data_IF_560502424451
#
_entry.id   IF_560502424451
#
_cell.length_a   1.000
_cell.length_b   1.000
_cell.length_c   1.000
_cell.angle_alpha   90.00
_cell.angle_beta   90.00
_cell.angle_gamma   90.00
#
_symmetry.space_group_name_H-M   'P 1'
#
loop_
_entity.id
_entity.type
_entity.pdbx_description
1 polymer ?
#
# COMPACT_ATOMS: atom_id res chain seq x y z
N UNK A 1 -34.11 3.58 -7.35
CA UNK A 1 -32.69 2.95 -7.56
C UNK A 1 -32.09 3.27 -6.40
N UNK A 2 -31.51 2.18 -5.45
CA UNK A 2 -30.93 2.68 -4.34
C UNK A 2 -29.36 2.77 -4.90
N UNK A 3 -28.71 3.73 -4.52
CA UNK A 3 -26.88 4.08 -4.39
C UNK A 3 -26.82 3.90 -2.93
N UNK A 4 -25.90 2.85 -2.36
CA UNK A 4 -25.48 2.66 -1.17
C UNK A 4 -23.95 2.79 -1.72
N UNK A 5 -23.52 4.35 -1.41
CA UNK A 5 -22.22 4.72 -1.06
C UNK A 5 -22.21 4.64 0.70
N UNK A 6 -22.26 3.34 1.13
CA UNK A 6 -21.60 2.67 2.06
C UNK A 6 -20.17 2.94 2.05
N UNK A 7 -19.18 4.18 2.91
CA UNK A 7 -18.06 4.54 2.92
C UNK A 7 -17.21 2.99 2.61
N UNK A 8 -16.22 2.36 1.92
CA UNK A 8 -16.02 1.30 1.67
C UNK A 8 -15.43 0.98 3.55
N UNK A 9 -15.50 -0.20 4.03
CA UNK A 9 -15.02 -0.05 5.54
C UNK A 9 -13.85 -0.48 5.42
N UNK A 10 -12.60 0.54 5.50
CA UNK A 10 -11.36 0.04 5.03
C UNK A 10 -10.83 -0.53 5.93
N UNK A 11 -11.15 -0.88 7.05
CA UNK A 11 -11.18 -2.07 8.24
C UNK A 11 -10.81 -3.26 7.81
N UNK A 12 -11.44 -3.76 6.85
CA UNK A 12 -11.57 -5.30 5.87
C UNK A 12 -10.27 -5.46 5.05
N UNK A 13 -9.77 -3.87 4.12
CA UNK A 13 -8.95 -4.06 3.09
C UNK A 13 -7.63 -4.55 3.30
N UNK A 14 -7.30 -5.79 2.64
CA UNK A 14 -5.61 -5.90 2.93
C UNK A 14 -5.01 -5.09 2.80
N UNK A 15 -3.57 -5.38 3.04
CA UNK A 15 -2.50 -3.87 2.74
C UNK A 15 -1.22 -5.05 2.15
N UNK A 16 -1.20 -4.57 0.71
CA UNK A 16 0.12 -5.24 0.03
C UNK A 16 1.34 -4.38 0.46
N UNK A 17 2.22 -5.36 1.04
CA UNK A 17 3.68 -4.83 1.08
C UNK A 17 4.54 -5.52 0.17
N UNK A 18 5.42 -4.87 -0.43
CA UNK A 18 6.92 -5.15 -1.07
C UNK A 18 7.76 -6.46 -0.01
N UNK A 19 8.10 -7.49 -1.25
CA UNK A 19 8.35 -8.71 -0.71
C UNK A 19 9.74 -8.84 -0.41
N UNK A 20 10.67 -7.50 -0.60
CA UNK A 20 11.93 -6.83 -0.85
C UNK A 20 11.91 -6.68 1.44
N UNK A 21 12.32 -7.14 2.13
CA UNK A 21 12.50 -7.47 3.34
C UNK A 21 13.77 -6.00 3.82
N UNK A 22 14.08 -5.22 2.70
CA UNK A 22 14.91 -4.12 2.93
C UNK A 22 14.19 -3.29 2.53
N UNK A 23 13.03 -3.23 2.16
CA UNK A 23 12.21 -2.12 1.32
C UNK A 23 11.62 -1.53 2.60
N UNK A 24 11.96 -0.21 3.06
CA UNK A 24 11.62 0.60 4.31
C UNK A 24 9.97 0.99 4.25
N UNK A 25 9.35 1.06 2.87
CA UNK A 25 8.17 0.57 2.87
C UNK A 25 7.40 -0.36 3.32
N UNK A 26 7.93 -1.36 2.90
CA UNK A 26 7.45 -2.76 3.82
C UNK A 26 7.85 -2.50 5.71
N UNK A 27 8.74 -2.10 6.17
CA UNK A 27 8.90 -2.30 7.12
C UNK A 27 8.07 -1.03 8.05
N UNK A 28 7.68 -0.24 7.65
CA UNK A 28 6.98 1.39 7.71
C UNK A 28 5.78 0.40 7.94
N UNK A 29 4.66 -0.20 6.97
CA UNK A 29 3.50 -1.17 6.91
C UNK A 29 3.52 -2.13 7.71
N UNK A 30 4.62 -3.05 7.97
CA UNK A 30 4.11 -3.59 9.17
C UNK A 30 4.09 -3.22 10.16
N UNK A 31 4.98 -2.06 11.05
CA UNK A 31 4.96 -1.15 11.93
C UNK A 31 3.21 -0.65 12.30
N UNK A 32 3.09 -0.17 10.82
CA UNK A 32 1.60 0.28 11.51
C UNK A 32 0.41 -0.34 11.60
N UNK A 33 0.26 -1.43 10.60
CA UNK A 33 -0.61 -2.27 9.97
C UNK A 33 -0.67 -3.93 10.52
N UNK A 34 0.27 -4.18 11.08
CA UNK A 34 0.17 -5.71 11.41
C UNK A 34 -0.85 -6.30 12.21
N UNK A 35 -0.82 -5.18 13.34
CA UNK A 35 -1.72 -5.75 14.48
C UNK A 35 -3.61 -5.75 14.04
N UNK A 36 -3.56 -5.40 12.39
CA UNK A 36 -4.88 -4.53 12.93
C UNK A 36 -5.70 -5.11 10.96
N UNK A 37 -4.34 -5.49 10.14
CA UNK A 37 -4.94 -5.81 8.81
C UNK A 37 -3.72 -7.13 8.73
N UNK A 38 -4.82 -7.38 7.64
CA UNK A 38 -3.64 -8.67 6.59
C UNK A 38 -3.03 -7.91 5.81
N UNK A 39 -1.78 -8.53 5.96
CA UNK A 39 -0.51 -8.18 4.83
C UNK A 39 -0.29 -8.52 3.80
N UNK A 40 -0.30 -8.73 2.91
CA UNK A 40 0.45 -9.74 1.62
C UNK A 40 1.21 -8.80 0.53
N UNK A 41 2.14 -9.73 0.75
CA UNK A 41 3.28 -9.89 -0.39
C UNK A 41 3.32 -9.94 -1.79
N UNK A 42 3.41 -8.75 -2.30
CA UNK A 42 4.11 -9.02 -3.68
C UNK A 42 5.65 -8.50 -4.15
N UNK A 43 5.82 -8.44 -5.46
CA UNK A 43 7.50 -8.89 -5.95
C UNK A 43 7.78 -7.88 -6.50
N UNK A 44 6.83 -6.77 -7.52
CA UNK A 44 6.63 -5.73 -7.84
C UNK A 44 6.24 -4.50 -7.58
N UNK A 45 6.78 -2.95 -8.29
CA UNK A 45 5.70 -2.01 -7.94
C UNK A 45 4.54 -2.14 -8.94
N UNK A 46 4.88 -3.02 -9.72
CA UNK A 46 3.54 -3.13 -10.98
C UNK A 46 3.01 -4.17 -10.30
N UNK A 47 2.67 -4.64 -10.24
CA UNK A 47 1.88 -5.63 -9.34
C UNK A 47 1.13 -5.44 -8.03
N UNK A 48 1.73 -4.48 -7.54
CA UNK A 48 1.10 -3.37 -6.49
C UNK A 48 0.05 -2.48 -7.18
N UNK A 49 0.46 -1.42 -7.87
CA UNK A 49 -0.03 -0.95 -8.74
C UNK A 49 -1.67 -1.38 -9.50
N UNK A 50 -1.14 -2.73 -9.90
CA UNK A 50 -2.54 -3.43 -10.71
C UNK A 50 -3.44 -4.04 -9.43
N UNK A 51 -3.25 -4.65 -8.59
CA UNK A 51 -4.10 -4.80 -7.78
C UNK A 51 -4.53 -3.71 -7.02
N UNK A 52 -3.94 -2.55 -6.80
CA UNK A 52 -4.57 -1.30 -6.01
C UNK A 52 -5.77 -0.70 -6.97
N UNK A 53 -5.36 -0.48 -8.22
CA UNK A 53 -6.34 -0.15 -8.89
C UNK A 53 -7.62 -1.00 -9.49
N UNK A 54 -7.32 -1.99 -8.72
CA UNK A 54 -8.34 -2.93 -9.30
C UNK A 54 -9.44 -2.74 -8.06
N UNK A 55 -9.06 -2.34 -6.48
CA UNK A 55 -9.63 -1.95 -5.58
C UNK A 55 -9.74 -3.14 -4.44
N UNK A 56 -8.58 -4.04 -4.76
CA UNK A 56 -8.65 -5.10 -4.16
C UNK A 56 -7.95 -4.80 -2.58
N UNK A 57 -7.27 -3.94 -2.84
CA UNK A 57 -6.20 -4.21 -1.47
C UNK A 57 -5.66 -2.14 -1.34
N UNK A 58 -5.39 -2.55 -0.43
CA UNK A 58 -4.66 -0.69 -0.01
C UNK A 58 -3.12 -0.90 0.15
N UNK A 59 -2.33 0.18 -0.22
CA UNK A 59 -0.71 0.40 -0.12
C UNK A 59 -0.29 1.75 0.82
N UNK A 60 0.89 1.43 0.79
CA UNK A 60 1.38 2.71 1.50
C UNK A 60 2.57 2.80 0.54
N UNK A 61 2.36 4.26 -0.28
CA UNK A 61 3.21 4.96 -1.64
C UNK A 61 3.68 6.04 -1.58
N UNK A 62 5.07 5.86 -1.44
CA UNK A 62 5.29 7.33 -1.59
C UNK A 62 4.59 8.40 -2.55
N UNK A 63 4.55 9.82 -1.88
CA UNK A 63 3.82 10.82 -2.94
C UNK A 63 4.00 11.11 -4.22
N UNK A 64 5.06 10.84 -4.51
CA UNK A 64 5.90 11.01 -5.65
C UNK A 64 5.30 10.12 -6.82
N UNK A 65 4.97 9.13 -6.42
CA UNK A 65 3.66 8.06 -6.98
C UNK A 65 2.51 7.75 -6.75
N UNK A 66 1.77 9.42 -5.87
CA UNK A 66 1.22 9.34 -6.57
C UNK A 66 -0.27 9.73 -7.65
N UNK A 67 -0.37 8.78 -8.32
CA UNK A 67 -1.14 8.55 -9.47
C UNK A 67 -2.58 9.16 -9.67
N UNK A 68 -2.98 9.80 -10.54
CA UNK A 68 -4.48 10.33 -10.53
C UNK A 68 -5.56 9.18 -10.54
N UNK A 69 -5.13 7.77 -10.51
CA UNK A 69 -6.34 6.81 -10.76
C UNK A 69 -6.55 5.87 -9.65
N UNK A 70 -5.29 6.44 -8.41
CA UNK A 70 -5.63 5.96 -6.84
C UNK A 70 -6.36 6.98 -6.06
N UNK A 71 -6.96 6.54 -5.18
CA UNK A 71 -7.87 7.28 -4.34
C UNK A 71 -7.39 7.41 -2.75
N UNK A 72 -6.66 8.28 -2.00
CA UNK A 72 -6.01 8.04 -1.11
C UNK A 72 -7.20 7.82 0.30
N UNK A 73 -6.63 6.29 1.12
CA UNK A 73 -7.12 5.84 1.81
C UNK A 73 -7.11 6.42 2.85
N UNK A 74 -6.10 7.38 3.66
CA UNK A 74 -6.31 8.07 4.61
C UNK A 74 -5.15 8.91 5.16
N UNK A 75 -5.24 10.58 5.22
CA UNK A 75 -4.52 11.24 5.32
C UNK A 75 -3.01 11.81 6.34
N UNK A 76 -2.83 10.92 6.02
CA UNK A 76 -1.74 10.82 7.18
C UNK A 76 -0.33 9.90 6.49
N UNK A 77 0.91 11.46 6.45
CA UNK A 77 2.05 10.92 6.05
C UNK A 77 3.13 10.37 7.10
N UNK A 78 3.46 9.49 6.57
CA UNK A 78 5.04 9.49 7.29
C UNK A 78 6.28 9.77 6.55
N UNK A 79 7.09 10.05 7.83
CA UNK A 79 8.44 10.17 6.98
C UNK A 79 9.20 9.27 7.28
N UNK A 80 10.00 8.82 5.65
CA UNK A 80 10.79 7.19 5.58
C UNK A 80 11.87 7.74 5.47
N UNK A 81 13.19 7.06 5.93
CA UNK A 81 14.65 6.94 5.75
C UNK A 81 14.82 6.45 3.60
N UNK A 82 15.27 7.45 3.23
CA UNK A 82 15.28 7.02 1.55
C UNK A 82 16.15 6.14 1.84
N UNK A 83 15.99 5.28 0.71
CA UNK A 83 16.67 3.91 0.43
C UNK A 83 17.29 3.88 -0.56
N UNK A 84 18.21 2.85 -1.53
CA UNK A 84 18.91 3.24 -3.04
C UNK A 84 18.30 1.04 -3.08
N UNK A 85 18.24 0.94 -3.94
CA UNK A 85 17.85 -0.53 -4.38
C UNK A 85 19.05 -0.69 -4.75
N UNK A 86 19.83 -1.61 -4.07
CA UNK A 86 21.03 -2.56 -4.45
C UNK A 86 20.59 -3.72 -5.39
N UNK A 87 20.28 -3.09 -6.54
CA UNK A 87 20.25 -4.41 -7.68
C UNK A 87 21.48 -5.19 -8.00
N UNK A 88 21.66 -6.17 -7.07
CA UNK A 88 22.93 -7.28 -7.62
C UNK A 88 22.82 -8.01 -8.53
N UNK A 89 22.91 -7.63 -9.95
CA UNK A 89 22.92 -8.31 -11.18
C UNK A 89 24.28 -8.99 -10.99
#
# INVERSE_FOLDING_TARGET
>A
MLKSSKAKNMGNFPILINRDISCPLRKLSIQLYQETRILIETDTLNNILSIVKQGDAIVLLPLSLAINELTTADEHSHDIIYYEYKNNA
#
